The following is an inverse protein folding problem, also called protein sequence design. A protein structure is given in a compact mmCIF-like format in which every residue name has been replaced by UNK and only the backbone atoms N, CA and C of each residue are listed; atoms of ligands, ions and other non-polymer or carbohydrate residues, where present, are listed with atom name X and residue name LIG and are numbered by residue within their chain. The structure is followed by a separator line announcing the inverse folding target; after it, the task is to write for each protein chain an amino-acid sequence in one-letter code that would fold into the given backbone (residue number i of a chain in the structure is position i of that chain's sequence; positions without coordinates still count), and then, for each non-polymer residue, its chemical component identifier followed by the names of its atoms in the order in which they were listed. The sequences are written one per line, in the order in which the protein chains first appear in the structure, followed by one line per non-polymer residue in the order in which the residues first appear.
data_IF_691862042379
#
_entry.id   IF_691862042379
#
_cell.length_a   1.000
_cell.length_b   1.000
_cell.length_c   1.000
_cell.angle_alpha   90.00
_cell.angle_beta   90.00
_cell.angle_gamma   90.00
#
_symmetry.space_group_name_H-M   'P 1'
#
loop_
_entity.id
_entity.type
_entity.pdbx_description
1 polymer ?
#
# COMPACT_ATOMS: atom_id res chain seq x y z
N UNK A 1 10.18 14.16 -6.96
CA UNK A 1 10.84 12.37 -6.63
C UNK A 1 9.43 11.58 -5.52
N UNK A 2 9.91 10.82 -5.82
CA UNK A 2 8.77 9.81 -4.65
C UNK A 2 8.75 9.43 -3.40
N UNK A 3 7.73 9.88 -2.60
CA UNK A 3 7.66 9.82 -1.71
C UNK A 3 7.39 8.82 -0.73
N UNK A 4 7.79 7.60 0.04
CA UNK A 4 6.84 6.61 0.47
C UNK A 4 6.52 7.01 1.48
N UNK A 5 6.80 7.47 2.13
CA UNK A 5 5.85 8.10 3.49
C UNK A 5 4.51 8.71 3.15
N UNK A 6 5.01 9.62 2.06
CA UNK A 6 3.67 10.29 1.49
C UNK A 6 2.68 9.19 0.61
N UNK A 7 3.24 8.24 0.15
CA UNK A 7 2.57 7.13 -0.37
C UNK A 7 1.55 6.35 0.30
N UNK A 8 2.75 6.13 1.78
CA UNK A 8 2.03 5.05 3.12
C UNK A 8 0.92 5.92 3.65
N UNK A 9 0.96 7.19 3.54
CA UNK A 9 0.11 7.57 4.24
C UNK A 9 -1.30 8.05 3.56
N UNK A 10 -0.82 8.44 2.41
CA UNK A 10 -2.49 8.52 1.07
C UNK A 10 -2.92 6.25 1.11
N UNK A 11 -2.37 5.41 0.85
CA UNK A 11 -2.74 4.18 0.88
C UNK A 11 -3.38 4.17 2.61
N UNK A 12 -2.94 4.14 3.57
CA UNK A 12 -3.78 4.02 4.34
C UNK A 12 -4.90 4.40 4.71
N UNK A 13 -4.79 5.99 4.25
CA UNK A 13 -6.31 6.60 4.07
C UNK A 13 -7.01 6.15 3.44
N UNK A 14 -7.10 5.87 2.05
CA UNK A 14 -8.18 5.44 1.44
C UNK A 14 -8.68 4.43 1.63
N UNK A 15 -7.48 3.30 2.25
CA UNK A 15 -8.12 1.61 3.46
C UNK A 15 -8.94 2.17 4.29
N UNK A 16 -8.80 2.92 5.00
CA UNK A 16 -9.47 3.47 6.04
C UNK A 16 -11.11 4.26 5.97
N UNK A 17 -10.63 5.16 4.67
CA UNK A 17 -12.04 5.68 3.98
C UNK A 17 -12.82 4.94 3.24
N UNK A 18 -12.67 3.29 2.62
CA UNK A 18 -13.30 2.25 2.40
C UNK A 18 -13.43 1.05 3.31
N UNK A 19 -13.24 1.69 4.39
CA UNK A 19 -13.70 0.72 5.30
C UNK A 19 -13.11 -0.60 5.71
N UNK A 20 -11.97 -0.88 4.91
CA UNK A 20 -10.54 -1.62 4.47
C UNK A 20 -10.13 -2.20 5.51
N UNK A 21 -9.11 -3.64 5.95
CA UNK A 21 -8.55 -3.80 6.52
C UNK A 21 -7.31 -4.02 5.34
N UNK A 22 -5.67 -4.33 6.13
CA UNK A 22 -4.90 -4.66 5.84
C UNK A 22 -4.96 -5.62 4.88
N UNK A 23 -5.47 -7.12 5.52
CA UNK A 23 -5.73 -7.99 4.28
C UNK A 23 -6.11 -7.74 3.29
N UNK A 24 -7.95 -6.77 3.70
CA UNK A 24 -8.75 -7.00 2.17
C UNK A 24 -8.26 -6.18 1.33
N UNK A 25 -7.42 -5.30 1.76
CA UNK A 25 -6.36 -4.37 0.16
C UNK A 25 -5.80 -5.29 0.09
N UNK A 26 -4.93 -5.86 0.66
CA UNK A 26 -3.76 -6.73 -0.35
C UNK A 26 -4.54 -7.96 -1.09
N UNK A 27 -5.57 -8.17 -0.72
CA UNK A 27 -6.37 -9.48 -1.69
C UNK A 27 -6.72 -8.43 -2.70
N UNK A 28 -7.16 -7.69 -2.86
CA UNK A 28 -7.97 -6.55 -3.77
C UNK A 28 -7.08 -6.57 -4.68
N UNK A 29 -5.49 -6.09 -4.60
CA UNK A 29 -4.47 -5.83 -4.80
C UNK A 29 -3.44 -6.91 -5.60
N UNK A 30 -3.98 -8.34 -5.10
CA UNK A 30 -3.11 -9.59 -5.14
C UNK A 30 -1.86 -9.21 -4.42
N UNK A 31 -1.44 -8.44 -3.63
CA UNK A 31 -0.80 -8.38 -2.33
C UNK A 31 -0.47 -9.16 -1.42
N UNK A 32 0.72 -9.25 -0.21
CA UNK A 32 0.27 -9.63 0.88
C UNK A 32 0.07 -8.63 1.39
N UNK A 33 -0.56 -8.78 2.61
CA UNK A 33 -0.27 -8.01 3.68
C UNK A 33 0.63 -7.23 4.44
N UNK A 34 1.67 -8.32 4.29
CA UNK A 34 2.83 -7.89 5.18
C UNK A 34 3.53 -6.36 3.82
N UNK A 35 3.03 -7.03 2.76
CA UNK A 35 3.32 -5.77 1.89
C UNK A 35 2.65 -4.54 1.95
N UNK A 36 1.43 -5.00 2.42
CA UNK A 36 0.49 -3.40 2.30
C UNK A 36 1.13 -2.65 3.97
N UNK A 37 1.34 -3.39 5.10
CA UNK A 37 2.14 -2.95 5.77
C UNK A 37 3.24 -2.37 5.91
N UNK A 38 4.37 -2.72 4.81
CA UNK A 38 5.62 -2.01 4.77
C UNK A 38 5.34 -0.89 3.99
N UNK A 39 4.06 -0.63 2.68
CA UNK A 39 4.00 0.15 2.27
C UNK A 39 3.07 1.82 3.13
N UNK A 40 2.31 0.93 3.82
CA UNK A 40 1.95 1.94 4.74
C UNK A 40 3.04 2.50 5.97
N UNK A 41 3.71 2.12 6.05
CA UNK A 41 4.84 2.25 7.13
C UNK A 41 5.61 3.43 6.78
N UNK A 42 5.97 3.67 4.93
CA UNK A 42 6.84 4.40 4.52
C UNK A 42 7.92 3.60 3.77
N UNK A 43 7.85 2.43 3.97
CA UNK A 43 9.48 1.33 4.03
C UNK A 43 9.54 1.27 3.39
N UNK A 44 8.30 0.97 2.28
CA UNK A 44 8.75 0.60 0.17
C UNK A 44 7.55 1.20 -0.21
N UNK A 45 7.86 0.99 -1.67
CA UNK A 45 6.62 1.38 -2.58
C UNK A 45 6.89 -0.09 -3.50
N UNK A 46 5.25 0.10 -4.09
CA UNK A 46 5.31 -0.95 -5.65
C UNK A 46 6.42 -0.84 -6.42
N UNK A 47 7.33 -2.16 -7.19
CA UNK A 47 8.08 -1.66 -7.77
C UNK A 47 7.32 -1.94 -9.14
N UNK A 48 7.52 -0.84 -9.59
CA UNK A 48 7.21 -0.59 -10.98
C UNK A 48 7.14 -1.85 -12.21
N UNK A 49 8.34 -2.28 -12.35
CA UNK A 49 8.93 -3.03 -12.91
C UNK A 49 7.31 -4.27 -13.24
N UNK A 50 6.94 -4.41 -12.51
CA UNK A 50 5.44 -5.45 -12.80
C UNK A 50 4.68 -4.46 -13.48
N UNK A 51 4.65 -3.23 -13.88
CA UNK A 51 3.87 -2.33 -14.71
C UNK A 51 4.32 -2.97 -16.20
N UNK A 52 5.35 -2.82 -16.36
CA UNK A 52 5.70 -3.39 -17.76
C UNK A 52 5.22 -4.19 -18.96
#
# INVERSE_FOLDING_TARGET
MFDTKKFGGYLSRLRKNADMTQIELADRLNLTRQAISRYEHGDSFPDVSFLS
#
